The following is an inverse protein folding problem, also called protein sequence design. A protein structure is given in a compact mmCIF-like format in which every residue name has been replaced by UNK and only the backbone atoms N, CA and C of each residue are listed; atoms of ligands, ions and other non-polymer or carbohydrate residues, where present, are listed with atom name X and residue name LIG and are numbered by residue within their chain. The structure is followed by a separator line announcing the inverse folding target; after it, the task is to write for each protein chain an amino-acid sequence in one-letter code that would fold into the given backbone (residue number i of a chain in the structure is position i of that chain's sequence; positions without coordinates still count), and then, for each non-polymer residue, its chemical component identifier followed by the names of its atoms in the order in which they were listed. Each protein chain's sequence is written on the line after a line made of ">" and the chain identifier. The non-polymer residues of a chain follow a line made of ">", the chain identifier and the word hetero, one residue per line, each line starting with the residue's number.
data_IF_413995896480
#
_entry.id   IF_413995896480
#
_cell.length_a   1.000
_cell.length_b   1.000
_cell.length_c   1.000
_cell.angle_alpha   90.00
_cell.angle_beta   90.00
_cell.angle_gamma   90.00
#
_symmetry.space_group_name_H-M   'P 1'
#
loop_
_entity.id
_entity.type
_entity.pdbx_description
1 polymer ?
#
# COMPACT_ATOMS: atom_id res chain seq x y z
N UNK A 1 3.95 -2.55 -11.13
CA UNK A 1 3.12 -3.50 -11.59
C UNK A 1 2.09 -3.49 -10.04
N UNK A 2 1.21 -3.09 -9.93
CA UNK A 2 0.33 -3.42 -9.30
C UNK A 2 -0.60 -4.59 -8.97
N UNK A 3 -0.64 -5.21 -7.81
CA UNK A 3 -1.44 -6.45 -7.60
C UNK A 3 -1.85 -6.39 -6.15
N UNK A 4 -1.94 -7.83 -5.85
CA UNK A 4 -2.55 -8.14 -3.94
C UNK A 4 -1.69 -6.87 -3.21
N UNK A 5 -2.74 -7.39 -2.10
CA UNK A 5 -1.80 -6.75 -1.16
C UNK A 5 -1.68 -4.80 -0.89
N UNK A 6 -1.94 -4.12 -2.58
CA UNK A 6 -1.07 -3.28 -3.13
C UNK A 6 -2.34 -2.17 -2.71
N UNK A 7 -1.59 -0.94 -1.98
CA UNK A 7 -2.28 0.26 -1.45
C UNK A 7 -2.90 1.10 -3.32
N UNK A 8 -3.94 1.69 -3.38
CA UNK A 8 -4.08 2.48 -4.66
C UNK A 8 -4.78 3.72 -3.89
N UNK A 9 -4.54 4.62 -5.07
CA UNK A 9 -5.16 5.96 -4.98
C UNK A 9 -6.08 5.45 -6.07
N UNK A 10 -7.74 5.88 -5.89
CA UNK A 10 -8.52 5.87 -6.96
C UNK A 10 -8.88 7.62 -7.04
N UNK A 11 -8.25 7.91 -8.54
CA UNK A 11 -9.09 9.34 -8.75
C UNK A 11 -10.63 9.14 -9.66
N UNK A 12 -11.15 9.99 -9.47
CA UNK A 12 -12.72 10.92 -9.94
C UNK A 12 -12.55 11.86 -10.63
N UNK A 13 -12.67 12.16 -11.74
CA UNK A 13 -12.52 13.17 -12.69
C UNK A 13 -11.15 13.88 -12.71
N UNK A 14 -10.03 13.28 -12.43
CA UNK A 14 -8.84 13.83 -11.91
C UNK A 14 -8.83 14.19 -10.73
N UNK A 15 -9.51 13.93 -9.91
CA UNK A 15 -9.25 14.27 -8.56
C UNK A 15 -9.33 12.76 -7.70
N UNK A 16 -8.54 13.26 -6.21
CA UNK A 16 -7.80 11.82 -6.00
C UNK A 16 -9.36 11.46 -4.56
N UNK A 17 -10.14 10.50 -4.60
CA UNK A 17 -10.94 10.27 -4.23
C UNK A 17 -11.10 9.21 -2.72
N UNK A 18 -10.45 8.19 -3.23
CA UNK A 18 -10.47 7.89 -2.19
C UNK A 18 -8.87 6.33 -1.99
N UNK A 19 -8.64 6.08 -0.97
CA UNK A 19 -7.48 4.75 -0.84
C UNK A 19 -8.04 3.52 -0.47
N UNK A 20 -7.95 2.47 -1.63
CA UNK A 20 -8.02 1.27 -1.50
C UNK A 20 -7.07 0.37 -1.62
N UNK A 21 -6.91 -1.17 -0.81
CA UNK A 21 -6.10 -1.98 -0.63
C UNK A 21 -6.89 -3.32 -2.21
N UNK A 22 -5.72 -3.76 -2.62
CA UNK A 22 -6.60 -4.50 -3.78
C UNK A 22 -6.05 -6.18 -2.88
N UNK A 23 -7.47 -6.27 -2.42
CA UNK A 23 -7.67 -7.88 -2.19
C UNK A 23 -7.55 -9.20 -3.26
N UNK A 24 -7.88 -9.01 -4.05
CA UNK A 24 -7.66 -9.67 -5.07
C UNK A 24 -8.08 -9.98 -6.92
N UNK A 25 -7.38 -10.33 -7.56
CA UNK A 25 -7.80 -10.02 -8.71
C UNK A 25 -7.50 -11.74 -9.39
N UNK A 26 -8.38 -11.75 -10.50
CA UNK A 26 -9.13 -13.06 -11.30
C UNK A 26 -9.36 -12.74 -12.71
N UNK A 27 -9.13 -13.58 -13.32
CA UNK A 27 -10.00 -13.54 -14.63
C UNK A 27 -11.36 -13.62 -14.61
N UNK A 28 -11.41 -12.73 -15.45
CA UNK A 28 -13.16 -12.82 -15.38
C UNK A 28 -13.82 -13.73 -16.62
N UNK A 29 -15.16 -13.81 -16.51
CA UNK A 29 -16.07 -14.60 -18.05
C UNK A 29 -15.33 -14.03 -19.34
N UNK A 30 -15.17 -12.57 -19.32
CA UNK A 30 -15.41 -11.59 -20.44
C UNK A 30 -13.61 -12.11 -20.72
N UNK A 31 -13.27 -12.64 -22.16
CA UNK A 31 -11.34 -12.82 -22.27
C UNK A 31 -11.11 -11.39 -22.38
N UNK A 32 -9.67 -11.64 -21.84
CA UNK A 32 -8.86 -10.32 -21.59
C UNK A 32 -9.25 -9.66 -20.26
N UNK A 33 -10.11 -9.76 -19.60
CA UNK A 33 -10.81 -8.83 -18.28
C UNK A 33 -10.29 -9.99 -16.92
N UNK A 34 -10.56 -8.64 -16.07
CA UNK A 34 -10.25 -9.14 -14.60
C UNK A 34 -11.39 -8.50 -14.43
N UNK A 35 -11.12 -9.60 -13.02
CA UNK A 35 -12.19 -8.90 -11.51
C UNK A 35 -11.14 -8.72 -10.51
N UNK A 36 -11.65 -7.68 -10.03
CA UNK A 36 -11.06 -7.04 -8.75
C UNK A 36 -11.51 -6.87 -7.64
N UNK A 37 -11.24 -7.29 -6.65
CA UNK A 37 -12.12 -7.36 -5.21
C UNK A 37 -11.30 -6.21 -4.19
N UNK A 38 -11.94 -5.06 -3.62
CA UNK A 38 -11.18 -3.89 -3.27
C UNK A 38 -11.69 -3.97 -2.03
N UNK A 39 -10.34 -3.62 -0.92
CA UNK A 39 -11.07 -3.13 0.65
C UNK A 39 -10.83 -1.24 0.53
N UNK A 40 -11.84 -0.98 0.68
CA UNK A 40 -12.00 0.58 0.66
C UNK A 40 -12.18 1.37 1.64
N UNK A 41 -10.61 2.00 1.82
CA UNK A 41 -10.25 2.64 3.29
C UNK A 41 -10.89 4.01 3.33
N UNK A 42 -12.36 4.30 3.52
CA UNK A 42 -13.02 4.84 4.31
C UNK A 42 -13.60 4.86 4.98
N UNK A 43 -14.78 6.02 5.87
CA UNK A 43 -15.26 5.52 7.01
C UNK A 43 -16.65 5.48 6.92
N UNK A 44 -17.69 4.82 6.33
CA UNK A 44 -17.27 3.88 7.00
C UNK A 44 -16.49 2.70 6.21
N UNK A 45 -15.52 1.95 6.41
CA UNK A 45 -15.17 0.76 5.96
C UNK A 45 -16.21 -0.10 5.03
N UNK A 46 -15.65 -0.12 3.67
CA UNK A 46 -16.91 -0.70 2.40
C UNK A 46 -15.71 -1.87 1.35
N UNK A 47 -16.39 -2.57 1.06
CA UNK A 47 -15.69 -3.93 -0.17
C UNK A 47 -16.21 -3.39 -1.74
N UNK A 48 -15.44 -3.14 -2.37
CA UNK A 48 -16.11 -3.07 -3.76
C UNK A 48 -15.62 -4.30 -4.51
N UNK A 49 -16.47 -4.68 -5.33
CA UNK A 49 -16.11 -5.33 -6.76
C UNK A 49 -16.11 -4.82 -7.93
N UNK A 50 -15.02 -5.12 -9.01
CA UNK A 50 -15.12 -3.95 -10.23
C UNK A 50 -14.58 -5.38 -11.30
N UNK A 51 -15.16 -5.35 -12.67
CA UNK A 51 -14.21 -6.00 -13.68
C UNK A 51 -13.57 -5.07 -14.70
N UNK A 52 -12.19 -4.77 -14.82
CA UNK A 52 -11.52 -4.35 -15.56
C UNK A 52 -10.74 -4.98 -16.67
N UNK A 53 -10.51 -3.93 -17.35
CA UNK A 53 -9.39 -4.32 -18.36
C UNK A 53 -7.64 -4.42 -18.14
N UNK A 54 -6.82 -5.45 -18.40
CA UNK A 54 -5.45 -4.91 -17.50
C UNK A 54 -5.15 -3.65 -17.96
N UNK A 55 -5.26 -3.21 -18.71
CA UNK A 55 -4.62 -2.14 -19.07
C UNK A 55 -4.76 -0.91 -18.10
N UNK A 56 -5.98 -1.00 -17.72
CA UNK A 56 -6.52 0.15 -16.74
C UNK A 56 -6.07 -0.04 -14.63
N UNK A 57 -5.90 -1.70 -14.60
CA UNK A 57 -5.19 -1.90 -13.54
C UNK A 57 -3.56 -1.33 -13.21
N UNK A 58 -3.30 -1.11 -14.39
CA UNK A 58 -1.91 -0.52 -14.62
C UNK A 58 -1.93 0.73 -14.58
N UNK A 59 -2.91 1.55 -14.76
CA UNK A 59 -3.00 3.09 -14.48
C UNK A 59 -3.47 3.95 -15.53
N UNK A 60 -4.11 2.95 -16.90
CA UNK A 60 -4.91 3.74 -17.43
C UNK A 60 -6.35 4.10 -16.96
N UNK A 61 -6.70 5.69 -17.54
CA UNK A 61 -8.07 6.03 -17.77
C UNK A 61 -8.57 5.14 -18.44
N UNK A 62 -10.30 5.41 -17.64
CA UNK A 62 -10.91 4.34 -18.21
C UNK A 62 -12.26 5.40 -17.78
N UNK A 63 -13.58 5.28 -18.04
CA UNK A 63 -14.96 5.93 -17.92
C UNK A 63 -16.02 4.93 -17.05
N UNK A 64 -16.08 5.05 -15.72
CA UNK A 64 -17.49 5.32 -15.31
C UNK A 64 -18.49 5.58 -15.51
N UNK A 65 -20.09 5.78 -15.84
CA UNK A 65 -21.09 6.16 -15.42
C UNK A 65 -20.52 7.38 -15.97
N UNK A 66 -20.22 8.10 -17.13
CA UNK A 66 -20.14 9.34 -17.81
C UNK A 66 -19.15 9.81 -17.48
N UNK A 67 -18.00 9.03 -16.14
CA UNK A 67 -17.00 10.19 -15.40
C UNK A 67 -15.48 9.81 -15.65
N UNK A 68 -14.51 10.22 -15.94
CA UNK A 68 -13.45 9.83 -15.70
C UNK A 68 -12.51 9.07 -14.31
N UNK A 69 -11.89 8.07 -14.57
CA UNK A 69 -11.58 7.04 -13.64
C UNK A 69 -10.12 6.80 -13.61
N UNK A 70 -9.25 6.61 -12.45
CA UNK A 70 -7.45 6.37 -12.76
C UNK A 70 -7.30 5.29 -11.29
N UNK A 71 -7.19 3.94 -11.66
CA UNK A 71 -5.77 3.73 -10.47
C UNK A 71 -4.45 3.93 -10.37
N UNK A 72 -4.03 4.50 -9.13
CA UNK A 72 -2.95 4.66 -9.30
C UNK A 72 -2.23 4.09 -8.02
N UNK A 73 -0.92 3.53 -8.28
CA UNK A 73 -0.67 2.88 -6.66
C UNK A 73 0.11 3.43 -6.02
N UNK A 74 -0.11 3.60 -4.85
CA UNK A 74 0.72 4.40 -4.09
C UNK A 74 2.18 3.53 -3.45
N UNK A 75 3.11 4.12 -3.70
CA UNK A 75 4.17 4.35 -2.99
C UNK A 75 4.27 4.52 -1.99
N UNK A 76 5.08 4.01 -0.64
CA UNK A 76 5.46 4.91 0.69
C UNK A 76 6.71 5.31 0.14
N UNK A 77 6.98 6.38 1.25
CA UNK A 77 8.12 7.30 0.74
C UNK A 77 8.89 6.55 1.38
N UNK A 78 10.22 7.37 0.95
CA UNK A 78 11.68 6.10 1.01
C UNK A 78 12.06 6.58 2.50
N UNK A 79 12.34 6.09 3.45
CA UNK A 79 12.84 5.92 4.80
C UNK A 79 14.63 6.31 4.13
N UNK A 80 14.87 7.83 5.12
CA UNK A 80 15.96 8.52 4.51
C UNK A 80 16.83 7.41 5.73
N UNK A 81 17.91 6.45 4.96
CA UNK A 81 18.58 5.51 5.98
C UNK A 81 19.56 6.76 6.41
N UNK A 82 19.01 6.57 7.91
CA UNK A 82 20.07 7.19 8.91
C UNK A 82 21.04 6.45 9.43
N UNK A 83 21.96 7.42 8.75
CA UNK A 83 23.72 6.90 9.11
C UNK A 83 24.02 6.41 10.24
N UNK A 84 24.57 5.38 10.32
CA UNK A 84 24.77 5.22 12.00
C UNK A 84 25.34 6.09 12.48
N UNK A 85 24.51 5.96 13.86
CA UNK A 85 25.60 7.03 14.80
C UNK A 85 27.10 7.04 15.21
N UNK A 86 27.70 8.22 14.91
CA UNK A 86 29.25 7.99 15.12
C UNK A 86 29.67 7.23 16.02
N UNK A 87 30.50 5.74 16.15
CA UNK A 87 30.90 4.93 16.93
C UNK A 87 31.47 5.73 18.04
N UNK A 88 30.51 6.29 19.75
CA UNK A 88 31.13 6.11 20.57
C UNK A 88 32.49 5.57 21.33
N UNK A 89 33.50 5.59 21.09
CA UNK A 89 34.48 4.69 21.80
C UNK A 89 34.31 4.53 23.73
N UNK A 90 32.59 4.54 24.00
CA UNK A 90 32.55 4.56 25.53
C UNK A 90 32.42 3.04 25.94
N UNK A 91 33.23 2.76 26.65
CA UNK A 91 33.61 1.10 27.40
C UNK A 91 32.18 1.10 27.88
N UNK A 92 31.16 0.12 27.84
CA UNK A 92 29.81 0.21 28.17
C UNK A 92 30.58 -1.32 29.49
N UNK A 93 30.11 -0.65 30.56
CA UNK A 93 30.38 -1.13 31.85
C UNK A 93 29.15 -2.13 32.13
N UNK A 94 29.10 -3.63 31.83
CA UNK A 94 27.51 -4.00 32.32
C UNK A 94 27.28 -4.08 33.81
N UNK A 95 25.99 -3.40 33.94
CA UNK A 95 26.01 -3.51 35.20
C UNK A 95 25.17 -4.64 36.11
N UNK A 96 25.59 -6.20 35.45
CA UNK A 96 25.42 -7.28 36.06
C UNK A 96 26.15 -7.79 37.14
N UNK A 97 27.75 -6.99 37.10
CA UNK A 97 28.88 -6.76 37.98
C UNK A 97 28.50 -6.10 39.11
N UNK A 98 27.82 -5.58 39.38
CA UNK A 98 27.04 -5.08 40.37
C UNK A 98 26.72 -5.57 41.88
N UNK A 99 26.54 -7.12 41.64
CA UNK A 99 25.70 -8.51 42.91
C UNK A 99 26.58 -9.20 42.67
N UNK A 100 27.58 -8.72 43.84
CA UNK A 100 28.17 -9.88 44.42
C UNK A 100 29.26 -9.41 45.13
N UNK A 101 29.29 -8.33 46.26
CA UNK A 101 29.40 -7.91 47.38
C UNK A 101 29.02 -7.27 48.70
N UNK A 102 28.20 -8.17 49.13
CA UNK A 102 27.99 -8.48 50.75
C UNK A 102 27.61 -9.72 51.23
N UNK A 103 28.12 -9.97 51.81
CA UNK A 103 28.62 -11.14 52.54
C UNK A 103 29.93 -11.67 53.30
#
# INVERSE_FOLDING_TARGET
>A
MTGPKDLVLIHWEDQPVFFARIEEILPDVKPGWVRMRFLILQVPVSIGEWILLPEYVQGEPFYMGGKKVRIEKVVPPLEEKTSPPPSSKGKVVSLLERKGKKG
#
